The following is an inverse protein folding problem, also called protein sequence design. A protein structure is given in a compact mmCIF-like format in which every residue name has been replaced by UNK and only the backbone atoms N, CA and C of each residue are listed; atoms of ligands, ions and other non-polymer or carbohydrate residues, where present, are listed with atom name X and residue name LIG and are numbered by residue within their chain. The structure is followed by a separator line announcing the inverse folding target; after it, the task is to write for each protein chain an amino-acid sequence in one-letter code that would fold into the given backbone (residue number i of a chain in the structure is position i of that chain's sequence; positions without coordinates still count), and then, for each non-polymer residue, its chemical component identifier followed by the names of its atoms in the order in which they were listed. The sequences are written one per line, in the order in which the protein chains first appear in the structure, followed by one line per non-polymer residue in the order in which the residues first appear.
data_IF_147490250025
#
_entry.id   IF_147490250025
#
_cell.length_a   1.000
_cell.length_b   1.000
_cell.length_c   1.000
_cell.angle_alpha   90.00
_cell.angle_beta   90.00
_cell.angle_gamma   90.00
#
_symmetry.space_group_name_H-M   'P 1'
#
loop_
_entity.id
_entity.type
_entity.pdbx_description
1 polymer ?
#
# COMPACT_ATOMS: atom_id res chain seq x y z
N UNK A 1 -15.36 -4.21 1.83
CA UNK A 1 -15.77 -5.41 1.75
C UNK A 1 -16.78 -5.80 1.26
N UNK A 2 -17.20 -5.93 -0.08
CA UNK A 2 -17.97 -5.76 -1.27
C UNK A 2 -18.73 -6.69 -1.40
N UNK A 3 -18.47 -7.84 -0.11
CA UNK A 3 -19.13 -9.25 0.55
C UNK A 3 -20.64 -8.94 1.08
N UNK A 4 -19.56 -8.08 2.09
CA UNK A 4 -20.99 -7.64 2.96
C UNK A 4 -21.93 -7.03 2.43
N UNK A 5 -22.96 -7.99 2.14
CA UNK A 5 -24.57 -7.02 2.31
C UNK A 5 -24.87 -6.41 3.32
N UNK A 6 -24.16 -5.36 4.11
CA UNK A 6 -24.24 -5.01 5.27
C UNK A 6 -23.17 -4.07 5.26
N UNK A 7 -23.29 -2.19 6.26
CA UNK A 7 -22.03 -2.00 6.29
C UNK A 7 -20.99 -2.68 7.78
N UNK A 8 -19.69 -2.55 7.13
CA UNK A 8 -18.95 -3.09 8.21
C UNK A 8 -19.03 -2.41 9.97
N UNK A 9 -19.03 -3.62 10.49
CA UNK A 9 -19.21 -3.25 11.80
C UNK A 9 -17.90 -3.70 12.57
N UNK A 10 -17.61 -3.38 13.62
CA UNK A 10 -16.20 -3.51 14.26
C UNK A 10 -15.57 -5.08 14.48
N UNK A 11 -17.12 -5.60 14.21
CA UNK A 11 -16.61 -7.09 14.58
C UNK A 11 -15.40 -7.59 13.54
N UNK A 12 -15.67 -6.96 12.11
CA UNK A 12 -15.38 -7.50 10.55
C UNK A 12 -14.27 -7.24 10.77
N UNK A 13 -13.34 -6.20 11.42
CA UNK A 13 -11.86 -5.88 11.64
C UNK A 13 -11.13 -6.51 12.62
N UNK A 14 -11.74 -6.98 13.47
CA UNK A 14 -11.49 -7.78 14.60
C UNK A 14 -10.94 -9.59 13.89
N UNK A 15 -11.79 -9.54 12.83
CA UNK A 15 -11.62 -11.07 12.46
C UNK A 15 -9.67 -11.29 11.92
N UNK A 16 -9.31 -12.50 11.66
CA UNK A 16 -8.53 -12.70 10.77
C UNK A 16 -7.90 -12.03 9.93
N UNK A 17 -6.85 -11.44 9.20
CA UNK A 17 -6.83 -11.06 8.17
C UNK A 17 -5.91 -12.22 6.73
N UNK A 18 -5.91 -13.34 7.17
CA UNK A 18 -5.71 -14.11 6.55
C UNK A 18 -5.36 -16.15 7.08
N UNK A 19 -5.82 -17.30 6.32
CA UNK A 19 -5.68 -18.23 7.43
C UNK A 19 -4.96 -18.99 5.87
N UNK A 20 -3.71 -19.74 6.89
CA UNK A 20 -3.24 -19.64 7.99
C UNK A 20 -2.83 -17.91 8.27
N UNK A 21 -2.91 -18.15 9.81
CA UNK A 21 -2.11 -16.54 10.40
C UNK A 21 -0.87 -16.28 10.34
N UNK A 22 -0.94 -15.05 9.73
CA UNK A 22 0.40 -14.66 9.34
C UNK A 22 0.68 -13.36 10.41
N UNK A 23 2.15 -13.05 11.13
CA UNK A 23 2.40 -12.02 11.91
C UNK A 23 2.75 -10.98 10.78
N UNK A 24 3.59 -11.35 9.50
CA UNK A 24 4.15 -10.57 8.60
C UNK A 24 3.70 -10.63 7.12
N UNK A 25 3.05 -9.15 6.58
CA UNK A 25 2.53 -9.52 5.49
C UNK A 25 2.95 -8.61 4.78
N UNK A 26 3.64 -8.63 3.07
CA UNK A 26 3.96 -8.08 2.32
C UNK A 26 3.16 -8.13 1.10
N UNK A 27 2.92 -6.48 1.16
CA UNK A 27 2.08 -5.71 0.20
C UNK A 27 2.53 -5.72 -0.95
N UNK A 28 1.90 -5.36 -2.72
CA UNK A 28 2.71 -4.78 -3.53
C UNK A 28 1.54 -3.79 -4.58
N UNK A 29 1.66 -2.81 -5.21
CA UNK A 29 0.94 -2.59 -6.05
C UNK A 29 1.67 -2.48 -7.55
N UNK A 30 0.88 -2.59 -8.25
CA UNK A 30 1.87 -2.71 -9.71
C UNK A 30 2.34 -1.54 -10.27
N UNK A 31 1.56 -0.49 -9.71
CA UNK A 31 2.22 0.82 -9.71
C UNK A 31 3.08 1.89 -8.91
N UNK A 32 2.99 0.75 -8.11
CA UNK A 32 4.01 1.20 -6.75
C UNK A 32 5.17 0.69 -6.49
N UNK A 33 6.62 1.58 -6.27
CA UNK A 33 7.85 1.07 -7.00
C UNK A 33 8.52 0.55 -5.54
N UNK A 34 7.52 0.43 -4.57
CA UNK A 34 7.90 0.03 -3.35
C UNK A 34 7.11 -0.87 -2.90
N UNK A 35 7.44 -1.89 -2.16
CA UNK A 35 7.04 -2.88 -1.39
C UNK A 35 5.83 -2.02 -0.03
N UNK A 36 5.12 -2.80 0.47
CA UNK A 36 4.02 -2.38 1.57
C UNK A 36 4.41 -3.53 2.58
N UNK A 37 5.17 -3.41 3.95
CA UNK A 37 5.46 -4.32 4.98
C UNK A 37 4.40 -3.93 5.95
N UNK A 38 3.56 -5.06 6.37
CA UNK A 38 2.50 -5.04 7.29
C UNK A 38 3.39 -5.78 8.14
N UNK A 39 3.82 -5.18 9.95
CA UNK A 39 4.21 -6.18 10.99
C UNK A 39 2.71 -6.38 11.90
N UNK A 40 2.44 -7.12 12.42
CA UNK A 40 1.77 -7.36 13.62
C UNK A 40 2.08 -6.97 14.75
N UNK A 41 1.87 -5.88 15.66
CA UNK A 41 2.66 -5.71 17.18
C UNK A 41 2.48 -7.72 18.15
N UNK A 42 1.51 -8.06 17.46
CA UNK A 42 1.20 -9.09 18.34
C UNK A 42 2.34 -10.35 17.28
N UNK A 43 3.11 -11.28 17.72
CA UNK A 43 3.91 -12.18 17.00
C UNK A 43 3.19 -13.18 16.31
N UNK A 44 1.94 -14.10 16.94
CA UNK A 44 1.06 -14.69 16.62
C UNK A 44 -0.12 -14.53 15.17
N UNK A 45 -0.39 -12.73 15.11
CA UNK A 45 -1.51 -13.03 13.78
C UNK A 45 -1.84 -11.58 13.52
N UNK A 46 -2.43 -11.07 12.44
CA UNK A 46 -2.48 -9.76 11.93
C UNK A 46 -4.22 -9.95 12.13
N UNK A 47 -4.58 -8.98 12.11
CA UNK A 47 -6.25 -8.12 12.70
C UNK A 47 -6.42 -8.07 10.66
N UNK A 48 -7.26 -8.08 10.31
CA UNK A 48 -7.74 -7.21 9.16
C UNK A 48 -8.01 -5.77 9.50
N UNK A 49 -8.14 -5.10 10.40
CA UNK A 49 -8.37 -3.82 10.64
C UNK A 49 -6.59 -3.57 10.88
N UNK A 50 -6.16 -4.28 11.37
CA UNK A 50 -4.52 -3.56 11.93
C UNK A 50 -3.87 -3.72 10.39
N UNK A 51 -4.40 -4.70 9.61
CA UNK A 51 -3.23 -5.00 8.15
C UNK A 51 -4.01 -3.71 7.17
N UNK A 52 -4.97 -3.16 7.63
CA UNK A 52 -5.87 -1.90 6.88
C UNK A 52 -4.96 -0.60 6.91
N UNK A 53 -5.09 -0.59 8.48
CA UNK A 53 -4.28 0.46 9.09
C UNK A 53 -3.04 0.09 8.67
N UNK A 54 -2.32 -0.68 8.72
CA UNK A 54 -0.97 -0.75 8.55
C UNK A 54 -0.73 0.03 7.15
N UNK A 55 -1.09 -0.60 5.96
CA UNK A 55 -1.22 0.19 4.81
C UNK A 55 -1.42 0.95 4.35
N UNK A 56 -2.69 1.65 5.10
CA UNK A 56 -2.92 3.19 5.01
C UNK A 56 -1.92 3.83 5.70
N UNK A 57 -1.40 3.66 6.62
CA UNK A 57 0.05 4.07 7.35
C UNK A 57 0.85 4.46 6.84
N UNK A 58 1.35 3.16 6.04
CA UNK A 58 2.24 3.19 5.19
C UNK A 58 2.25 4.22 3.40
N UNK A 59 0.83 4.05 2.89
CA UNK A 59 0.77 5.18 2.00
C UNK A 59 0.74 6.47 2.35
N UNK A 60 0.63 7.25 3.64
CA UNK A 60 0.41 8.04 4.06
C UNK A 60 2.02 8.94 4.58
N UNK A 61 3.00 7.82 4.02
CA UNK A 61 4.37 8.55 4.62
C UNK A 61 4.56 8.91 3.71
N UNK A 62 5.49 10.12 4.02
CA UNK A 62 6.10 11.05 2.63
C UNK A 62 7.32 10.10 2.20
N UNK A 63 7.02 10.95 0.82
CA UNK A 63 8.47 10.09 -0.35
C UNK A 63 9.00 10.98 -0.08
N UNK A 64 10.45 10.07 0.20
CA UNK A 64 11.71 10.41 0.36
C UNK A 64 12.36 10.50 -0.88
N UNK A 65 13.88 11.28 -0.36
CA UNK A 65 14.59 11.44 -1.92
C UNK A 65 15.21 9.91 -2.17
N UNK A 66 15.18 9.49 -1.40
CA UNK A 66 15.90 7.88 -1.57
C UNK A 66 14.97 7.05 -2.17
N UNK A 67 13.53 7.28 -1.64
CA UNK A 67 12.78 6.94 -2.62
C UNK A 67 12.33 6.86 -4.10
N UNK A 68 12.53 7.73 -4.38
CA UNK A 68 12.78 8.14 -5.77
C UNK A 68 14.29 7.97 -6.37
N UNK A 69 15.08 7.89 -6.39
CA UNK A 69 16.29 7.06 -7.21
C UNK A 69 16.47 5.97 -6.74
N UNK A 70 15.43 5.11 -7.05
CA UNK A 70 15.82 3.82 -6.74
C UNK A 70 16.48 3.01 -7.62
N UNK A 71 16.92 2.30 -8.31
CA UNK A 71 17.62 1.65 -9.52
C UNK A 71 15.92 0.89 -10.35
N UNK A 72 14.64 0.53 -9.84
CA UNK A 72 13.67 0.24 -10.68
C UNK A 72 13.04 1.51 -11.19
N UNK A 73 13.16 2.50 -10.90
CA UNK A 73 13.08 3.63 -11.40
C UNK A 73 13.21 4.14 -12.95
N UNK A 74 14.92 3.49 -13.34
CA UNK A 74 15.31 3.94 -14.28
C UNK A 74 14.63 3.35 -15.12
N UNK A 75 14.02 2.47 -15.66
CA UNK A 75 12.73 1.93 -16.26
C UNK A 75 11.91 2.40 -16.73
N UNK A 76 11.12 2.81 -15.72
CA UNK A 76 9.90 3.73 -15.58
C UNK A 76 9.90 4.88 -16.37
N UNK A 77 9.97 5.08 -17.00
CA UNK A 77 10.08 7.12 -17.82
C UNK A 77 10.39 7.95 -16.91
N UNK A 78 11.99 7.90 -16.44
CA UNK A 78 12.65 9.12 -15.94
C UNK A 78 12.63 10.51 -16.62
N UNK A 79 11.42 10.13 -18.06
CA UNK A 79 11.85 11.82 -18.65
C UNK A 79 10.74 12.93 -18.11
N UNK A 80 9.71 12.63 -17.10
CA UNK A 80 8.51 13.32 -16.83
C UNK A 80 8.83 14.44 -15.89
N UNK A 81 9.71 14.61 -15.02
CA UNK A 81 10.05 15.31 -14.18
C UNK A 81 11.85 16.10 -13.89
N UNK A 82 11.64 16.90 -14.00
CA UNK A 82 12.90 17.90 -13.69
C UNK A 82 13.05 18.02 -13.17
N UNK A 83 14.54 18.48 -12.71
CA UNK A 83 15.63 19.04 -11.36
C UNK A 83 14.81 20.16 -10.22
N UNK A 84 13.55 20.65 -10.81
CA UNK A 84 12.57 21.69 -10.09
C UNK A 84 12.07 21.15 -8.94
N UNK A 85 11.41 19.19 -8.61
CA UNK A 85 10.66 18.89 -8.13
C UNK A 85 10.75 18.39 -6.48
N UNK A 86 12.34 18.30 -6.69
CA UNK A 86 13.10 18.45 -5.26
C UNK A 86 12.58 19.05 -4.09
N UNK A 87 12.01 20.24 -4.56
CA UNK A 87 11.21 21.12 -4.05
C UNK A 87 9.83 21.22 -3.38
N UNK A 88 8.66 20.60 -4.45
CA UNK A 88 7.43 19.85 -3.81
C UNK A 88 7.73 19.14 -3.41
N UNK A 89 8.72 17.88 -3.47
CA UNK A 89 8.72 16.84 -2.43
C UNK A 89 8.79 17.23 -0.57
N UNK A 90 9.39 18.07 -0.53
CA UNK A 90 9.63 18.87 0.75
C UNK A 90 8.31 19.51 1.28
N UNK A 91 7.06 19.68 0.28
CA UNK A 91 5.78 20.12 0.77
C UNK A 91 4.87 18.93 1.18
N UNK A 92 5.49 17.96 1.54
CA UNK A 92 4.46 16.86 1.87
C UNK A 92 3.74 15.99 0.92
N UNK A 93 4.19 15.56 -0.19
CA UNK A 93 4.17 14.34 -1.21
C UNK A 93 4.16 12.91 -0.56
N UNK A 94 2.96 12.53 -0.27
CA UNK A 94 2.82 11.09 0.27
C UNK A 94 2.91 9.74 -0.65
N UNK A 95 3.41 8.69 -0.34
CA UNK A 95 3.26 7.55 -0.95
C UNK A 95 1.92 7.32 -1.84
N UNK A 96 1.58 7.84 -1.17
CA UNK A 96 -0.64 7.32 -2.05
C UNK A 96 -0.71 8.30 -3.10
N UNK A 97 0.13 9.36 -3.01
CA UNK A 97 0.00 11.07 -4.53
C UNK A 97 0.44 9.82 -5.90
N UNK A 98 1.30 8.82 -5.73
CA UNK A 98 1.98 8.21 -6.88
C UNK A 98 0.93 7.35 -7.52
N UNK A 99 0.00 6.64 -6.52
CA UNK A 99 -1.17 6.43 -7.20
C UNK A 99 -1.86 7.32 -7.89
N UNK A 100 -2.08 8.27 -7.33
CA UNK A 100 -2.95 9.67 -7.91
C UNK A 100 -2.90 10.27 -9.15
N UNK A 101 -1.12 10.23 -9.57
CA UNK A 101 -0.85 11.14 -10.55
C UNK A 101 -1.33 10.39 -11.83
N UNK A 102 -2.12 9.55 -11.85
CA UNK A 102 -3.07 9.45 -13.51
C UNK A 102 -4.63 9.51 -12.88
N UNK A 103 -5.13 9.96 -11.92
CA UNK A 103 -6.53 10.25 -11.04
C UNK A 103 -6.76 9.66 -10.33
N UNK A 104 -8.09 10.01 -9.81
CA UNK A 104 -8.54 8.37 -8.48
C UNK A 104 -8.61 7.82 -8.25
N UNK A 105 -8.13 6.84 -7.16
CA UNK A 105 -7.85 5.41 -7.46
C UNK A 105 -8.95 5.27 -5.99
N UNK A 106 -9.99 4.03 -5.96
CA UNK A 106 -10.14 3.62 -4.63
C UNK A 106 -10.00 1.91 -4.46
N UNK A 107 -9.23 1.99 -3.28
CA UNK A 107 -8.84 0.62 -3.31
C UNK A 107 -10.24 -0.23 -3.09
N UNK A 108 -9.90 -1.50 -3.89
CA UNK A 108 -11.02 -2.58 -4.11
C UNK A 108 -10.83 -4.16 -3.16
N UNK A 109 -9.59 -4.16 -3.16
CA UNK A 109 -9.34 -5.42 -2.19
C UNK A 109 -7.72 -5.89 -2.18
N UNK A 110 -7.53 -7.04 -1.32
CA UNK A 110 -6.53 -7.91 -1.39
C UNK A 110 -6.62 -8.87 -1.97
N UNK A 111 -5.18 -9.60 -2.82
CA UNK A 111 -5.40 -10.82 -3.23
C UNK A 111 -3.83 -11.58 -2.77
N UNK A 112 -4.06 -12.93 -2.30
CA UNK A 112 -2.66 -12.94 -1.81
C UNK A 112 -2.23 -14.44 -3.27
N UNK A 113 -1.07 -14.03 -4.13
CA UNK A 113 -0.18 -14.34 -4.67
C UNK A 113 0.47 -16.01 -4.27
N UNK A 114 1.20 -17.05 -5.03
CA UNK A 114 1.99 -16.98 -5.37
C UNK A 114 3.26 -16.90 -4.74
N UNK A 115 3.80 -17.29 -3.45
CA UNK A 115 5.01 -16.83 -2.93
C UNK A 115 4.75 -16.12 -2.02
N UNK A 116 3.81 -15.90 -1.28
CA UNK A 116 3.20 -15.22 -0.11
C UNK A 116 3.10 -13.97 0.16
N UNK A 117 3.27 -13.27 -0.98
CA UNK A 117 3.04 -12.01 -1.46
C UNK A 117 1.75 -11.52 -1.86
N UNK A 118 1.18 -10.42 -1.18
CA UNK A 118 -0.17 -9.86 -1.62
C UNK A 118 -0.14 -9.01 -2.52
N UNK A 119 -1.24 -8.60 -3.32
CA UNK A 119 -1.72 -7.99 -3.84
C UNK A 119 -2.89 -6.55 -3.96
N UNK A 120 -2.39 -5.29 -3.88
CA UNK A 120 -3.47 -4.66 -3.67
C UNK A 120 -4.46 -4.48 -5.29
N UNK A 121 -5.57 -4.54 -5.02
CA UNK A 121 -6.66 -4.24 -5.91
C UNK A 121 -6.79 -2.79 -5.66
N UNK A 122 -7.04 -1.96 -6.76
CA UNK A 122 -7.49 -0.80 -7.34
C UNK A 122 -8.43 -0.78 -8.33
N UNK A 123 -9.81 0.23 -8.16
CA UNK A 123 -10.29 0.49 -9.28
C UNK A 123 -10.11 2.09 -9.55
N UNK A 124 -9.73 2.40 -10.94
CA UNK A 124 -10.56 4.05 -11.32
C UNK A 124 -11.63 3.95 -10.82
#
# INVERSE_FOLDING_TARGET
FPSLNRPPSTIDFTQMACEPSTPHMRFYHPRLPWYIDVVSASAMSSRAGAVIEGVWRELQRPITSRDFYNEEMGTLDSGHIGEGEGAEISKGVRRVDWLGIEGDWVWTGIVRKSSGMWEIKTRK
#
